data_IF_918116356843
#
_entry.id   IF_918116356843
#
_cell.length_a   1.000
_cell.length_b   1.000
_cell.length_c   1.000
_cell.angle_alpha   90.00
_cell.angle_beta   90.00
_cell.angle_gamma   90.00
#
_symmetry.space_group_name_H-M   'P 1'
#
loop_
_entity.id
_entity.type
_entity.pdbx_description
1 polymer ?
#
# COMPACT_ATOMS: atom_id res chain seq x y z
N UNK A 1 -12.33 28.93 0.36
CA UNK A 1 -12.43 28.08 1.53
C UNK A 1 -10.87 27.61 2.46
N UNK A 2 -10.75 26.77 1.45
CA UNK A 2 -8.94 26.63 1.64
C UNK A 2 -8.02 27.49 1.61
N UNK A 3 -7.89 28.40 1.00
CA UNK A 3 -7.48 29.71 0.87
C UNK A 3 -7.36 30.68 1.81
N UNK A 4 -8.60 30.86 2.50
CA UNK A 4 -9.14 31.54 3.88
C UNK A 4 -9.25 31.04 4.67
N UNK A 5 -9.07 29.62 4.88
CA UNK A 5 -8.90 29.12 6.54
C UNK A 5 -7.56 29.11 6.64
N UNK A 6 -6.65 28.52 6.28
CA UNK A 6 -5.13 28.03 6.26
C UNK A 6 -5.46 26.54 6.28
N UNK A 7 -7.17 25.30 6.54
CA UNK A 7 -6.44 24.70 6.72
C UNK A 7 -6.92 23.55 5.54
N UNK A 8 -6.46 22.53 5.57
CA UNK A 8 -6.42 21.30 4.43
C UNK A 8 -6.80 20.38 4.82
N UNK A 9 -7.87 19.97 4.35
CA UNK A 9 -8.12 18.64 5.07
C UNK A 9 -7.40 17.22 4.18
N UNK A 10 -7.55 16.24 4.59
CA UNK A 10 -6.37 15.28 4.04
C UNK A 10 -7.38 14.32 3.09
N UNK A 11 -8.60 14.56 3.00
CA UNK A 11 -9.31 13.93 1.65
C UNK A 11 -9.63 15.09 0.66
N UNK A 12 -9.04 16.63 0.49
CA UNK A 12 -9.14 17.85 -0.24
C UNK A 12 -8.42 17.76 -1.67
N UNK A 13 -9.25 17.91 -2.75
CA UNK A 13 -8.75 17.65 -4.01
C UNK A 13 -7.29 18.38 -3.93
N UNK A 14 -7.17 19.60 -3.48
CA UNK A 14 -6.09 19.89 -3.48
C UNK A 14 -4.10 18.94 -2.11
N UNK A 15 -4.63 18.27 -2.23
CA UNK A 15 -3.94 17.37 -1.07
C UNK A 15 -3.65 16.09 -2.05
N UNK A 16 -4.65 15.93 -2.31
CA UNK A 16 -4.93 14.23 -3.54
C UNK A 16 -3.84 14.16 -4.70
N UNK A 17 -4.58 15.37 -5.52
CA UNK A 17 -3.28 15.48 -6.59
C UNK A 17 -2.42 17.13 -6.67
N UNK A 18 -1.38 16.60 -6.52
CA UNK A 18 -0.38 18.27 -6.53
C UNK A 18 0.83 17.66 -6.41
N UNK A 19 2.20 18.16 -6.90
CA UNK A 19 3.52 17.99 -6.95
C UNK A 19 4.03 19.05 -6.31
N UNK A 20 4.74 18.48 -4.89
CA UNK A 20 5.06 18.84 -4.45
C UNK A 20 6.99 18.66 -4.40
N UNK A 21 8.04 19.45 -4.43
CA UNK A 21 9.12 19.36 -5.46
C UNK A 21 9.91 18.66 -4.21
N UNK A 22 10.22 17.13 -4.19
CA UNK A 22 11.17 16.63 -3.16
C UNK A 22 12.43 16.22 -4.08
N UNK A 23 13.79 15.69 -3.73
CA UNK A 23 14.46 15.33 -4.34
C UNK A 23 14.65 14.26 -4.25
N UNK A 24 13.94 13.39 -2.75
CA UNK A 24 14.48 11.94 -2.54
C UNK A 24 13.00 11.74 -1.93
N UNK A 25 12.40 10.39 -1.91
CA UNK A 25 11.66 9.98 -0.96
C UNK A 25 12.44 9.42 0.69
N UNK A 26 11.71 10.09 1.12
CA UNK A 26 11.34 10.14 3.20
C UNK A 26 11.80 8.64 3.41
N UNK A 27 12.83 8.45 4.29
CA UNK A 27 12.88 7.04 4.15
C UNK A 27 12.01 7.03 6.07
N UNK A 28 11.99 5.75 6.55
CA UNK A 28 11.02 5.66 7.68
C UNK A 28 11.35 4.15 7.98
N UNK A 29 11.58 4.03 9.46
CA UNK A 29 11.75 2.27 10.02
C UNK A 29 10.30 2.09 10.21
N UNK A 30 9.85 0.74 10.56
CA UNK A 30 8.99 0.23 10.45
C UNK A 30 8.75 0.04 12.60
N UNK A 31 8.08 -0.19 13.03
CA UNK A 31 7.81 -0.52 14.61
C UNK A 31 7.90 -1.91 14.53
N UNK A 32 7.47 -2.51 13.67
CA UNK A 32 7.53 -3.92 13.76
C UNK A 32 8.16 -4.80 12.25
N UNK A 33 9.41 -5.97 11.86
CA UNK A 33 9.94 -5.93 11.10
C UNK A 33 8.69 -6.39 10.16
N UNK A 34 9.12 -6.47 9.29
CA UNK A 34 8.27 -7.13 7.63
C UNK A 34 9.27 -8.59 7.30
N UNK A 35 9.01 -9.04 7.92
CA UNK A 35 9.34 -10.33 7.65
C UNK A 35 9.40 -11.26 6.39
N UNK A 36 10.29 -11.62 6.03
CA UNK A 36 9.58 -12.85 4.58
C UNK A 36 9.39 -14.15 4.92
N UNK A 37 7.90 -14.51 4.51
CA UNK A 37 7.12 -15.59 4.45
C UNK A 37 7.96 -16.94 3.84
N UNK A 38 7.68 -18.35 5.04
CA UNK A 38 8.11 -19.14 4.37
C UNK A 38 7.27 -19.46 2.94
N UNK A 39 8.01 -20.68 2.41
CA UNK A 39 7.70 -20.51 0.98
C UNK A 39 8.08 -22.28 1.14
N UNK A 40 6.86 -23.03 -0.05
CA UNK A 40 7.06 -24.34 -0.10
C UNK A 40 6.49 -24.60 -1.29
N UNK A 41 7.02 -25.11 -2.13
CA UNK A 41 6.51 -25.99 -3.20
C UNK A 41 5.83 -27.66 -3.20
N UNK A 42 6.14 -27.99 -2.08
CA UNK A 42 5.83 -29.25 -1.61
C UNK A 42 4.39 -29.63 -0.75
N UNK A 43 3.74 -30.61 -0.90
CA UNK A 43 2.18 -30.59 -0.57
C UNK A 43 2.54 -31.42 1.08
N UNK A 44 3.52 -32.32 1.29
CA UNK A 44 3.66 -32.61 2.72
C UNK A 44 4.26 -31.63 3.42
N UNK A 45 5.16 -30.71 3.04
CA UNK A 45 5.78 -29.99 4.01
C UNK A 45 4.66 -28.86 4.48
N UNK A 46 3.81 -28.39 3.33
CA UNK A 46 2.45 -27.77 3.59
C UNK A 46 1.25 -28.10 4.39
N UNK A 47 1.53 -29.53 4.49
CA UNK A 47 0.21 -30.33 5.70
C UNK A 47 1.04 -30.56 6.76
N UNK A 48 2.64 -31.12 6.91
CA UNK A 48 3.27 -31.07 8.10
C UNK A 48 3.21 -29.84 8.93
N UNK A 49 3.28 -28.46 8.02
CA UNK A 49 3.04 -27.45 8.65
C UNK A 49 1.67 -27.10 9.44
N UNK A 50 0.65 -27.04 8.41
CA UNK A 50 -0.71 -26.61 8.43
C UNK A 50 -1.27 -28.21 10.25
N UNK A 51 -0.63 -28.86 9.90
CA UNK A 51 -1.23 -30.04 10.70
C UNK A 51 -2.67 -30.38 11.18
N UNK A 52 -3.49 -29.90 12.43
CA UNK A 52 -4.99 -30.00 12.83
C UNK A 52 -5.13 -28.69 12.67
N UNK A 53 -4.50 -27.55 11.81
CA UNK A 53 -4.91 -26.33 12.44
C UNK A 53 -6.04 -25.92 11.41
N UNK A 54 -6.82 -25.14 11.35
CA UNK A 54 -8.05 -24.43 10.30
C UNK A 54 -6.47 -23.59 9.19
N UNK A 55 -6.85 -23.29 7.97
CA UNK A 55 -6.08 -22.70 7.03
C UNK A 55 -6.89 -21.39 6.35
N UNK A 56 -6.55 -20.54 6.14
CA UNK A 56 -7.26 -19.91 5.29
C UNK A 56 -6.48 -20.00 4.13
N UNK A 57 -6.59 -20.12 2.64
CA UNK A 57 -6.40 -19.74 1.63
C UNK A 57 -6.63 -18.80 1.06
N UNK A 58 -5.54 -18.22 0.68
CA UNK A 58 -5.47 -16.83 -0.26
C UNK A 58 -4.78 -16.42 -1.46
N UNK A 59 -5.22 -15.29 -1.93
CA UNK A 59 -4.27 -15.17 -3.28
C UNK A 59 -2.69 -14.46 -2.94
N UNK A 60 -1.77 -14.85 -3.32
CA UNK A 60 -0.43 -14.26 -2.90
C UNK A 60 -0.13 -13.30 -4.68
N UNK A 61 -0.75 -11.95 -3.98
CA UNK A 61 -0.65 -11.28 -5.01
C UNK A 61 0.67 -10.45 -5.25
N UNK A 62 1.19 -10.06 -6.64
CA UNK A 62 2.40 -9.92 -7.06
C UNK A 62 2.64 -8.37 -7.23
N UNK A 63 2.97 -7.27 -6.56
CA UNK A 63 3.00 -6.21 -6.51
C UNK A 63 4.22 -5.42 -5.89
N UNK A 64 3.66 -4.62 -4.72
CA UNK A 64 4.97 -3.86 -3.91
C UNK A 64 4.08 -4.07 -2.54
N UNK A 65 4.57 -4.41 -1.30
CA UNK A 65 4.11 -4.06 0.04
C UNK A 65 3.93 -3.23 0.53
N UNK A 66 3.10 -2.60 1.22
CA UNK A 66 2.90 -1.18 1.87
C UNK A 66 2.08 -1.46 3.44
N UNK A 67 2.93 -0.57 4.09
CA UNK A 67 2.26 -0.24 5.35
C UNK A 67 1.30 1.24 5.22
N UNK A 68 0.01 1.02 5.11
CA UNK A 68 -0.87 2.09 5.59
C UNK A 68 -1.24 2.57 6.57
N UNK A 69 -1.37 3.65 7.38
CA UNK A 69 -1.88 3.96 8.78
C UNK A 69 -2.70 4.62 8.99
N UNK A 70 -3.64 4.79 9.58
CA UNK A 70 -4.87 5.54 9.87
C UNK A 70 -5.25 5.93 11.30
N UNK A 71 -5.31 7.06 11.72
CA UNK A 71 -5.67 7.97 12.74
C UNK A 71 -6.82 8.72 12.88
N UNK A 72 -7.61 8.78 13.87
CA UNK A 72 -8.71 9.41 13.93
C UNK A 72 -9.90 9.58 12.13
N UNK A 73 -9.92 8.32 11.87
CA UNK A 73 -10.04 8.10 10.22
C UNK A 73 -9.64 8.81 9.58
N UNK A 74 -8.54 9.08 9.41
CA UNK A 74 -7.63 9.63 8.56
C UNK A 74 -6.74 8.98 7.92
N UNK A 75 -6.65 8.66 6.55
CA UNK A 75 -5.16 8.20 6.05
C UNK A 75 -3.58 9.63 7.07
N UNK A 76 -3.16 9.24 7.21
CA UNK A 76 -1.79 9.97 7.89
C UNK A 76 -0.65 9.32 7.28
N UNK A 77 -0.50 7.91 7.16
CA UNK A 77 0.91 7.52 6.55
C UNK A 77 0.90 6.46 5.61
N UNK A 78 1.63 6.72 5.00
CA UNK A 78 2.13 4.88 3.85
C UNK A 78 3.26 5.07 3.69
N UNK A 79 3.60 3.92 3.45
CA UNK A 79 5.20 3.00 3.77
C UNK A 79 5.49 2.40 3.09
N UNK A 80 6.16 2.08 2.10
CA UNK A 80 7.20 0.93 1.71
C UNK A 80 7.62 -0.10 2.17
N UNK A 81 7.40 -1.70 1.89
CA UNK A 81 8.55 -2.13 2.90
C UNK A 81 9.65 -2.34 3.17
N UNK A 82 10.67 -1.90 1.85
CA UNK A 82 11.58 -1.43 1.62
C UNK A 82 12.53 -2.97 1.67
N UNK A 83 13.32 -3.33 2.78
CA UNK A 83 14.48 -3.86 3.15
C UNK A 83 14.32 -4.93 4.42
N UNK A 84 12.77 -4.43 4.64
CA UNK A 84 11.56 -5.32 5.95
C UNK A 84 11.82 -4.37 7.43
N UNK A 85 12.84 -3.66 7.47
CA UNK A 85 13.23 -2.56 8.55
C UNK A 85 12.76 -0.90 8.36
N UNK A 86 13.19 -0.52 7.12
CA UNK A 86 12.64 0.42 7.07
C UNK A 86 12.91 0.57 5.45
N UNK A 87 11.47 1.01 4.98
CA UNK A 87 11.08 1.47 3.23
C UNK A 87 10.58 3.04 3.32
N UNK A 88 10.16 4.10 2.02
CA UNK A 88 10.06 4.78 1.71
C UNK A 88 8.68 4.95 1.97
N UNK A 89 8.54 6.59 2.21
CA UNK A 89 7.24 7.06 2.79
C UNK A 89 7.06 7.52 1.62
N UNK A 90 5.52 6.99 1.42
CA UNK A 90 4.62 7.44 -0.21
C UNK A 90 3.30 7.51 0.06
N UNK A 91 3.39 8.25 1.69
CA UNK A 91 1.53 9.15 1.54
C UNK A 91 0.91 9.78 0.42
N UNK A 92 1.69 10.96 -0.60
CA UNK A 92 1.27 11.37 -1.24
C UNK A 92 1.14 10.47 -2.50
N UNK A 93 1.71 9.38 -2.72
CA UNK A 93 1.09 8.57 -3.63
C UNK A 93 -0.05 7.46 -3.51
N UNK A 94 0.80 7.03 -2.20
CA UNK A 94 -0.97 6.37 -2.02
C UNK A 94 -2.38 6.47 -2.22
N UNK A 95 -2.61 8.32 -1.77
CA UNK A 95 -3.76 9.05 -1.25
C UNK A 95 -4.08 9.35 -3.16
N UNK A 96 -3.43 9.05 -4.10
CA UNK A 96 -4.21 8.74 -5.70
C UNK A 96 -4.02 7.32 -5.55
N UNK A 97 -4.27 6.03 -5.40
CA UNK A 97 -4.42 4.77 -5.60
C UNK A 97 -5.76 5.08 -5.65
N UNK A 98 -6.54 3.94 -6.63
CA UNK A 98 -8.01 3.87 -7.05
C UNK A 98 -8.85 3.61 -6.44
N UNK A 99 -8.37 2.63 -5.10
CA UNK A 99 -9.31 2.73 -3.68
C UNK A 99 -9.08 2.59 -2.44
N UNK A 100 -7.72 3.30 -2.41
CA UNK A 100 -7.98 4.03 -1.04
C UNK A 100 -8.41 4.91 -0.70
N UNK A 101 -9.04 4.77 0.65
CA UNK A 101 -9.91 6.14 0.61
C UNK A 101 -8.78 7.40 2.15
N UNK A 102 -9.17 7.99 1.81
CA UNK A 102 -8.77 9.18 2.51
C UNK A 102 -9.16 9.17 4.13
N UNK A 103 -10.37 8.82 4.00
CA UNK A 103 -11.14 8.63 5.14
C UNK A 103 -11.62 7.57 5.46
N UNK A 104 -11.77 6.50 6.70
CA UNK A 104 -12.62 6.12 6.77
C UNK A 104 -13.62 5.93 8.26
N UNK A 105 -14.46 5.02 8.49
CA UNK A 105 -15.75 5.40 9.31
C UNK A 105 -14.51 5.03 11.23
N UNK A 106 -13.39 4.06 11.04
CA UNK A 106 -12.87 4.12 12.23
C UNK A 106 -12.39 4.89 12.57
N UNK A 107 -12.45 5.26 13.95
CA UNK A 107 -11.82 6.93 14.64
C UNK A 107 -10.59 6.22 15.21
N UNK A 108 -10.43 5.06 15.50
CA UNK A 108 -8.60 4.58 16.19
C UNK A 108 -7.53 4.95 15.46
N UNK A 109 -6.13 4.41 15.83
CA UNK A 109 -5.29 4.16 15.08
C UNK A 109 -5.52 2.78 14.29
N UNK A 110 -5.52 2.48 12.85
CA UNK A 110 -5.44 1.29 12.27
C UNK A 110 -4.41 1.05 11.57
N UNK A 111 -3.44 0.46 11.83
CA UNK A 111 -2.06 0.09 10.52
C UNK A 111 -2.31 -1.68 9.73
N UNK A 112 -2.68 -1.56 8.74
CA UNK A 112 -2.68 -2.31 7.68
C UNK A 112 -1.22 -2.41 6.88
N UNK A 113 -1.12 -3.70 6.35
CA UNK A 113 -0.21 -4.37 5.68
C UNK A 113 -1.22 -4.68 4.29
N UNK A 114 -1.00 -4.70 3.12
CA UNK A 114 -1.50 -4.72 1.94
C UNK A 114 -0.70 -4.60 0.88
N UNK A 115 -0.39 -4.98 -0.48
CA UNK A 115 0.03 -5.52 -1.61
C UNK A 115 -1.04 -3.96 -2.65
N UNK A 116 0.10 -3.03 -3.19
CA UNK A 116 -0.24 -2.64 -4.04
C UNK A 116 -0.05 -3.09 -5.52
N UNK A 117 -1.12 -3.06 -6.22
CA UNK A 117 -0.82 -3.78 -7.66
C UNK A 117 -1.23 -3.06 -8.59
N UNK A 118 -0.96 -3.36 -9.93
CA UNK A 118 -1.53 -2.44 -10.74
C UNK A 118 -1.89 -3.85 -12.31
N UNK A 119 -3.12 -3.94 -12.59
CA UNK A 119 -3.77 -4.85 -13.68
C UNK A 119 -3.00 -5.20 -14.78
N UNK A 120 -3.03 -6.76 -15.29
CA UNK A 120 -2.16 -6.68 -17.04
C UNK A 120 -3.01 -6.05 -17.47
N UNK A 121 -4.37 -5.37 -17.81
CA UNK A 121 -4.67 -4.83 -18.84
C UNK A 121 -4.34 -3.52 -18.83
N UNK A 122 -3.95 -2.71 -17.59
CA UNK A 122 -2.88 -1.44 -17.17
C UNK A 122 -1.72 -1.41 -17.89
N UNK A 123 -1.28 -2.46 -17.50
CA UNK A 123 0.39 -2.50 -17.23
C UNK A 123 0.47 -3.10 -19.02
N UNK A 124 -0.57 -3.57 -19.88
CA UNK A 124 -0.28 -3.90 -21.19
C UNK A 124 -0.36 -2.11 -22.38
N UNK A 125 -1.49 -1.56 -21.55
CA UNK A 125 -1.77 -0.29 -22.09
C UNK A 125 -0.41 0.23 -21.57
N UNK A 126 0.11 0.80 -20.83
CA UNK A 126 1.50 1.45 -20.67
C UNK A 126 2.20 1.31 -21.40
N UNK A 127 2.21 0.09 -21.80
CA UNK A 127 3.91 -0.40 -22.42
C UNK A 127 3.67 -0.46 -23.72
N UNK A 128 2.32 -0.64 -24.12
CA UNK A 128 1.79 -0.44 -25.53
C UNK A 128 2.24 1.62 -26.09
N UNK A 129 2.32 2.34 -24.98
CA UNK A 129 2.87 3.75 -25.27
C UNK A 129 3.98 4.13 -25.21
N UNK A 130 5.11 2.85 -24.71
CA UNK A 130 6.51 3.63 -24.73
C UNK A 130 6.83 2.89 -25.56
N UNK A 131 7.82 3.27 -26.73
CA UNK A 131 8.07 3.18 -28.05
C UNK A 131 9.52 3.00 -28.04
N UNK A 132 10.30 2.64 -26.72
CA UNK A 132 11.45 2.44 -26.52
C UNK A 132 11.38 1.23 -25.85
N UNK A 133 11.63 -0.08 -27.04
CA UNK A 133 11.50 -1.18 -26.08
C UNK A 133 12.90 -1.83 -24.86
N UNK A 134 13.79 -1.23 -24.64
CA UNK A 134 14.25 -1.47 -23.50
C UNK A 134 13.57 -0.73 -22.64
N UNK A 135 13.15 0.43 -22.60
CA UNK A 135 12.71 1.46 -21.50
C UNK A 135 10.86 0.55 -20.66
N UNK A 136 10.85 -0.27 -21.62
CA UNK A 136 9.65 -1.24 -21.54
C UNK A 136 9.24 -1.69 -19.94
N UNK A 137 8.29 -1.69 -19.43
CA UNK A 137 8.31 -2.59 -18.07
C UNK A 137 8.74 -4.36 -18.13
N UNK A 138 9.29 -5.04 -17.52
CA UNK A 138 9.19 -6.58 -17.55
C UNK A 138 7.54 -7.32 -17.37
N UNK A 139 7.43 -6.59 -15.85
CA UNK A 139 5.92 -7.32 -15.83
C UNK A 139 5.33 -5.80 -15.20
N UNK A 140 3.92 -6.19 -14.49
CA UNK A 140 3.29 -5.65 -13.60
C UNK A 140 3.74 -4.94 -12.18
N UNK A 141 4.45 -6.05 -11.85
CA UNK A 141 5.01 -5.84 -10.10
C UNK A 141 6.26 -4.73 -10.71
N UNK A 142 7.05 -4.69 -11.58
CA UNK A 142 8.29 -3.75 -12.15
C UNK A 142 7.39 -2.19 -12.32
N UNK A 143 5.89 -2.39 -13.03
CA UNK A 143 5.42 -1.26 -13.10
C UNK A 143 4.56 -0.53 -12.18
N UNK A 144 4.40 -1.29 -11.42
CA UNK A 144 3.79 -0.69 -9.74
C UNK A 144 4.68 -0.16 -8.93
N UNK A 145 6.28 -1.37 -8.95
CA UNK A 145 6.91 -0.94 -8.00
C UNK A 145 7.49 0.90 -8.24
N UNK A 146 7.65 0.98 -9.65
CA UNK A 146 7.72 2.08 -10.31
C UNK A 146 7.20 3.21 -10.24
N UNK A 147 5.79 3.16 -10.19
CA UNK A 147 4.65 3.76 -10.00
C UNK A 147 4.41 4.17 -8.60
N UNK A 148 4.55 3.51 -7.61
CA UNK A 148 4.10 4.03 -6.15
C UNK A 148 5.64 4.98 -5.94
N UNK A 149 6.91 4.59 -6.27
CA UNK A 149 7.88 5.22 -5.67
C UNK A 149 8.07 7.09 -6.31
N UNK A 150 7.28 7.00 -6.80
CA UNK A 150 7.58 8.27 -7.69
C UNK A 150 7.47 9.84 -6.90
N UNK A 151 8.15 10.30 -7.42
CA UNK A 151 8.40 11.71 -6.25
C UNK A 151 7.43 13.05 -7.19
N UNK A 152 6.63 12.94 -8.02
CA UNK A 152 5.51 13.32 -8.68
C UNK A 152 4.25 11.97 -8.17
N UNK A 153 3.52 12.30 -7.86
CA UNK A 153 2.02 11.83 -7.29
C UNK A 153 1.08 11.69 -8.54
N UNK A 154 1.13 12.84 -9.32
CA UNK A 154 -0.06 12.73 -10.75
C UNK A 154 0.95 11.44 -11.20
N UNK A 155 1.84 11.38 -11.98
CA UNK A 155 2.48 9.95 -12.59
C UNK A 155 1.60 8.86 -11.86
N UNK A 156 1.50 8.40 -10.27
CA UNK A 156 1.07 7.62 -9.99
C UNK A 156 -0.15 7.52 -10.31
N UNK A 157 -1.12 9.09 -10.06
CA UNK A 157 -2.43 9.29 -10.62
C UNK A 157 -2.48 8.49 -11.66
N UNK A 158 -1.88 8.15 -13.02
CA UNK A 158 -2.27 8.36 -14.25
C UNK A 158 -2.21 6.64 -14.10
N UNK A 159 -1.33 5.49 -13.38
CA UNK A 159 -1.29 4.59 -12.96
C UNK A 159 -2.25 3.06 -12.88
N UNK A 160 -3.15 4.08 -12.40
CA UNK A 160 -4.01 2.81 -11.81
C UNK A 160 -3.87 2.09 -10.50
N UNK A 161 -3.18 2.03 -10.07
CA UNK A 161 -2.60 1.17 -9.12
C UNK A 161 -3.72 1.04 -7.79
N UNK A 162 -3.80 -0.03 -7.07
CA UNK A 162 -4.79 -0.57 -6.13
C UNK A 162 -4.01 -1.04 -5.36
N UNK A 163 -4.89 -0.98 -4.27
CA UNK A 163 -4.56 -1.65 -2.84
C UNK A 163 -5.56 -2.18 -1.91
N UNK A 164 -4.47 -3.74 -1.63
CA UNK A 164 -5.48 -4.96 -1.00
C UNK A 164 -4.66 -5.40 0.00
N UNK A 165 -5.62 -4.74 0.99
CA UNK A 165 -5.01 -5.35 2.76
C UNK A 165 -5.13 -6.66 2.91
N UNK A 166 -4.07 -7.60 3.54
CA UNK A 166 -3.75 -8.96 3.49
C UNK A 166 -3.56 -8.72 5.37
N UNK A 167 -3.50 -7.88 6.16
CA UNK A 167 -3.13 -8.27 7.67
C UNK A 167 -3.53 -6.85 8.09
N UNK A 168 -3.63 -6.85 9.75
CA UNK A 168 -3.79 -5.52 10.15
C UNK A 168 -2.64 -6.02 10.94
N UNK A 169 -1.97 -4.38 11.31
CA UNK A 169 -0.68 -4.47 12.48
C UNK A 169 -1.40 -4.01 13.67
N UNK A 170 -1.82 -3.43 13.60
CA UNK A 170 -2.76 -2.84 14.91
C UNK A 170 -3.94 -2.28 14.48
N UNK A 171 -4.35 -2.30 15.74
CA UNK A 171 -6.58 -1.60 15.62
C UNK A 171 -6.21 -1.20 17.28
N UNK A 172 -6.35 0.08 17.66
CA UNK A 172 -6.47 0.74 18.92
C UNK A 172 -7.59 1.75 19.02
N UNK A 173 -8.70 1.94 19.59
CA UNK A 173 -9.50 2.49 19.69
C UNK A 173 -10.20 2.79 21.39
N UNK A 174 -9.23 4.52 21.93
CA UNK A 174 -9.27 4.70 23.15
C UNK A 174 -8.99 3.47 24.29
N UNK A 175 -7.99 2.50 23.76
CA UNK A 175 -7.90 1.58 24.77
C UNK A 175 -8.88 0.27 24.79
N UNK A 176 -9.77 0.11 23.56
CA UNK A 176 -10.85 -0.45 23.83
C UNK A 176 -9.78 -2.05 22.72
N UNK A 177 -10.30 -3.34 23.05
CA UNK A 177 -9.93 -4.28 22.05
C UNK A 177 -10.28 -3.81 20.64
N UNK A 178 -9.78 -4.38 19.47
CA UNK A 178 -10.13 -4.06 17.93
C UNK A 178 -11.62 -5.01 17.83
N UNK A 179 -12.32 -3.82 16.60
CA UNK A 179 -13.79 -5.00 16.62
C UNK A 179 -13.61 -5.87 15.62
N UNK A 180 -12.49 -6.61 15.65
CA UNK A 180 -12.53 -7.58 14.78
C UNK A 180 -11.55 -8.86 15.21
N UNK A 181 -11.06 -9.77 15.57
CA UNK A 181 -10.57 -11.03 16.39
C UNK A 181 -9.72 -11.44 14.88
N UNK A 182 -9.73 -11.26 13.88
CA UNK A 182 -8.59 -11.80 12.51
C UNK A 182 -8.73 -10.96 11.76
N UNK A 183 -8.07 -10.70 10.67
CA UNK A 183 -7.33 -10.81 9.48
C UNK A 183 -8.74 -10.63 8.17
N UNK A 184 -9.48 -11.79 8.31
CA UNK A 184 -10.54 -12.14 7.75
C UNK A 184 -11.98 -10.96 8.32
N UNK A 185 -12.04 -10.36 9.28
CA UNK A 185 -13.01 -9.41 9.50
C UNK A 185 -12.93 -8.15 9.14
#
# INVERSE_FOLDING_TARGET
>A
LEAETGIVLSGSPSVTVGYEAVDALLKERHEKPMLSLAKTKEREELKSWLGDKEGLLSWKLDGLTIVLTYEGGQLVKAVTRGNGEVGEVITPNARVFRNIPGRIPYQGSLVLRGEAVIPYSEFEKINAQIEDADAKYKNPRNLCSGSVRQLNNEITAKRSVYFYAFSYVKAELDGAEPPFENDRE
#
